data_IF_434745711630
#
_entry.id   IF_434745711630
#
_cell.length_a   1.000
_cell.length_b   1.000
_cell.length_c   1.000
_cell.angle_alpha   90.00
_cell.angle_beta   90.00
_cell.angle_gamma   90.00
#
_symmetry.space_group_name_H-M   'P 1'
#
loop_
_entity.id
_entity.type
_entity.pdbx_description
1 polymer ?
#
# COMPACT_ATOMS: atom_id res chain seq x y z
N UNK A 1 -19.40 9.17 -8.51
CA UNK A 1 -19.13 8.40 -7.84
C UNK A 1 -17.29 8.28 -8.02
N UNK A 2 -16.30 8.31 -7.11
CA UNK A 2 -15.09 7.64 -7.73
C UNK A 2 -14.64 6.80 -7.04
N UNK A 3 -13.34 6.14 -7.93
CA UNK A 3 -13.14 4.86 -7.56
C UNK A 3 -12.73 4.85 -6.10
N UNK A 4 -12.20 6.03 -5.71
CA UNK A 4 -11.16 5.94 -4.06
C UNK A 4 -12.73 5.83 -2.83
N UNK A 5 -13.77 6.26 -3.58
CA UNK A 5 -15.30 6.66 -2.44
C UNK A 5 -15.33 4.98 -1.89
N UNK A 6 -15.42 4.15 -3.49
CA UNK A 6 -15.67 3.14 -2.85
C UNK A 6 -14.52 2.48 -1.93
N UNK A 7 -13.57 2.22 -1.67
CA UNK A 7 -12.52 2.20 -0.93
C UNK A 7 -11.99 2.69 0.16
N UNK A 8 -12.79 3.85 0.75
CA UNK A 8 -12.14 4.47 1.55
C UNK A 8 -11.98 4.11 3.29
N UNK A 9 -12.82 2.58 3.25
CA UNK A 9 -12.91 2.31 4.50
C UNK A 9 -12.15 0.68 4.41
N UNK A 10 -11.57 0.39 3.17
CA UNK A 10 -10.73 -0.50 3.17
C UNK A 10 -9.36 -0.71 3.74
N UNK A 11 -9.37 -1.60 4.79
CA UNK A 11 -8.27 -1.88 5.57
C UNK A 11 -7.94 -3.67 5.90
N UNK A 12 -6.79 -4.47 5.83
CA UNK A 12 -6.41 -5.28 5.65
C UNK A 12 -4.63 -5.31 6.53
N UNK A 13 -4.23 -6.53 7.22
CA UNK A 13 -3.08 -6.61 7.64
C UNK A 13 -2.03 -7.10 6.44
N UNK A 14 -0.74 -6.83 6.71
CA UNK A 14 -0.18 -6.63 5.62
C UNK A 14 1.50 -7.24 6.70
N UNK A 15 2.35 -7.32 5.88
CA UNK A 15 4.00 -7.53 6.13
C UNK A 15 5.04 -6.04 5.63
N UNK A 16 5.17 -5.47 6.51
CA UNK A 16 5.85 -4.32 6.53
C UNK A 16 7.11 -4.33 6.94
N UNK A 17 8.21 -4.22 5.85
CA UNK A 17 9.55 -3.79 5.97
C UNK A 17 10.03 -2.47 5.94
N UNK A 18 10.35 -2.30 7.32
CA UNK A 18 10.69 -0.18 6.73
C UNK A 18 11.76 -0.21 6.30
N UNK A 19 12.48 -1.31 6.14
CA UNK A 19 14.40 -0.31 5.50
C UNK A 19 14.83 -1.69 5.43
N UNK A 20 15.88 -1.97 4.56
CA UNK A 20 16.88 -2.58 4.01
C UNK A 20 17.11 -3.63 5.54
N UNK A 21 17.47 -5.12 5.71
CA UNK A 21 17.77 -5.80 6.79
C UNK A 21 17.40 -5.87 7.84
N UNK A 22 15.77 -5.14 8.01
CA UNK A 22 15.04 -5.25 9.34
C UNK A 22 14.23 -6.16 8.88
N UNK A 23 13.80 -6.95 9.97
CA UNK A 23 13.05 -8.12 9.77
C UNK A 23 11.55 -7.40 9.49
N UNK A 24 10.75 -7.81 8.59
CA UNK A 24 9.55 -7.79 8.34
C UNK A 24 7.93 -8.00 9.81
N UNK A 25 7.38 -6.94 9.98
CA UNK A 25 6.38 -7.17 11.01
C UNK A 25 4.97 -6.94 10.54
N UNK A 26 3.73 -7.42 11.26
CA UNK A 26 2.91 -7.56 10.58
C UNK A 26 2.20 -6.41 11.38
N UNK A 27 1.09 -5.74 10.17
CA UNK A 27 1.13 -3.79 10.49
C UNK A 27 -0.69 -4.21 10.00
N UNK A 28 -1.21 -2.93 9.75
CA UNK A 28 -2.45 -2.63 9.26
C UNK A 28 -2.44 -2.00 8.19
N UNK A 29 -2.86 -1.68 7.27
CA UNK A 29 -3.05 -1.16 5.90
C UNK A 29 -4.37 -0.82 5.68
N UNK A 30 -4.70 0.73 5.29
CA UNK A 30 -5.78 1.23 5.28
C UNK A 30 -5.71 2.04 4.07
N UNK A 31 -6.78 2.53 2.90
CA UNK A 31 -6.47 3.13 1.44
C UNK A 31 -7.33 4.97 2.26
N UNK A 32 -6.41 5.46 2.30
CA UNK A 32 -6.79 6.96 2.38
C UNK A 32 -7.01 7.74 1.08
N UNK A 33 -7.22 8.75 0.96
CA UNK A 33 -7.62 9.98 -0.32
C UNK A 33 -6.63 9.58 -1.32
N UNK A 34 -5.34 10.01 -1.05
CA UNK A 34 -4.06 9.49 -2.01
C UNK A 34 -3.36 9.07 -1.31
N UNK A 35 -3.71 8.55 -0.05
CA UNK A 35 -2.37 7.67 0.70
C UNK A 35 -2.97 6.31 0.56
N UNK A 36 -2.06 6.09 1.04
CA UNK A 36 -1.77 4.18 1.78
C UNK A 36 -1.09 4.45 3.33
N UNK A 37 -2.21 4.17 4.29
CA UNK A 37 -1.61 4.12 5.94
C UNK A 37 -1.32 2.85 6.09
N UNK A 38 0.19 3.00 6.69
CA UNK A 38 0.46 2.16 7.71
C UNK A 38 0.40 2.26 9.04
N UNK A 39 -0.41 1.10 9.82
CA UNK A 39 -0.22 1.62 11.05
C UNK A 39 0.35 0.43 11.75
N UNK A 40 0.65 0.63 13.12
CA UNK A 40 0.47 -1.32 14.02
C UNK A 40 -0.43 -1.07 14.30
N UNK A 41 -0.84 -1.92 15.56
CA UNK A 41 -2.39 -2.81 16.20
C UNK A 41 -2.61 -1.74 16.69
N UNK A 42 -1.86 -1.05 17.76
CA UNK A 42 -2.33 0.04 18.28
C UNK A 42 -2.87 1.46 17.58
N UNK A 43 -3.02 1.34 16.43
CA UNK A 43 -3.37 2.28 15.49
C UNK A 43 -2.84 3.51 15.74
N UNK A 44 -1.35 3.48 15.84
CA UNK A 44 0.10 4.10 15.86
C UNK A 44 0.24 4.27 14.62
N UNK A 45 0.32 5.10 13.71
CA UNK A 45 0.99 5.62 12.48
C UNK A 45 2.13 5.46 12.13
N UNK A 46 2.79 4.68 11.40
CA UNK A 46 4.15 4.13 11.59
C UNK A 46 4.74 4.61 9.93
N UNK A 47 3.67 4.75 9.10
CA UNK A 47 4.32 5.43 7.38
C UNK A 47 2.79 5.69 6.41
N UNK A 48 3.40 6.83 5.80
CA UNK A 48 2.15 6.85 4.65
C UNK A 48 3.08 6.90 3.52
N UNK A 49 2.22 6.25 2.55
CA UNK A 49 2.63 6.06 1.38
C UNK A 49 1.94 6.65 0.28
N UNK A 50 2.58 7.54 -0.48
CA UNK A 50 1.26 8.47 -1.65
C UNK A 50 1.37 7.51 -2.96
N UNK A 51 -0.43 7.28 -2.91
CA UNK A 51 -0.24 6.52 -4.31
C UNK A 51 0.02 6.33 -5.61
N UNK A 52 0.48 6.92 -6.26
CA UNK A 52 0.69 7.14 -7.06
C UNK A 52 2.58 7.33 -7.30
N UNK A 53 2.96 7.15 -5.88
CA UNK A 53 4.40 6.49 -5.69
C UNK A 53 4.44 5.13 -5.36
N UNK A 54 3.63 4.49 -5.55
CA UNK A 54 3.59 2.86 -5.02
C UNK A 54 3.97 2.43 -6.26
N UNK A 55 4.41 1.91 -6.37
CA UNK A 55 4.96 0.17 -7.63
C UNK A 55 4.69 -0.70 -7.21
N UNK A 56 4.11 -2.14 -8.13
CA UNK A 56 4.26 -3.40 -7.55
C UNK A 56 5.64 -4.04 -8.79
N UNK A 57 5.98 -4.50 -7.20
CA UNK A 57 7.80 -5.23 -8.05
C UNK A 57 7.52 -6.65 -8.73
N UNK A 58 6.02 -7.50 -8.29
CA UNK A 58 6.26 -8.52 -8.63
C UNK A 58 4.74 -8.51 -9.15
N UNK A 59 4.41 -8.04 -10.21
CA UNK A 59 3.31 -8.33 -11.06
C UNK A 59 2.29 -9.62 -11.59
N UNK A 60 1.34 -9.64 -10.79
CA UNK A 60 1.16 -11.24 -11.75
C UNK A 60 1.24 -12.44 -10.28
N UNK A 61 1.86 -12.20 -9.48
CA UNK A 61 2.37 -12.90 -8.36
C UNK A 61 1.72 -12.53 -6.87
N UNK A 62 1.45 -13.47 -6.12
CA UNK A 62 1.15 -13.49 -4.71
C UNK A 62 2.11 -14.16 -3.62
N UNK A 63 1.50 -13.39 -2.62
CA UNK A 63 1.46 -11.86 -1.79
C UNK A 63 2.45 -11.59 -3.05
N UNK A 64 1.40 -9.70 -3.08
CA UNK A 64 1.65 -8.48 -4.08
C UNK A 64 2.86 -8.11 -3.46
N UNK A 65 3.53 -7.61 -3.65
CA UNK A 65 5.49 -6.86 -3.18
C UNK A 65 5.24 -5.59 -3.74
N UNK A 66 4.71 -4.78 -2.76
CA UNK A 66 4.87 -3.22 -3.04
C UNK A 66 6.19 -2.29 -2.74
N UNK A 67 6.52 -1.46 -3.19
CA UNK A 67 7.35 -0.31 -2.75
C UNK A 67 7.15 1.23 -3.21
N UNK A 68 8.25 1.73 -2.68
CA UNK A 68 7.55 3.47 -3.25
C UNK A 68 8.94 3.54 -4.70
N UNK A 69 8.11 4.45 -5.63
CA UNK A 69 9.03 4.68 -6.36
C UNK A 69 10.12 5.51 -5.94
N UNK A 70 10.76 5.58 -5.07
CA UNK A 70 11.87 6.39 -4.57
C UNK A 70 13.32 5.40 -4.57
N UNK A 71 14.69 5.89 -5.20
CA UNK A 71 15.72 4.95 -5.60
C UNK A 71 16.55 4.50 -4.13
N UNK A 72 16.09 5.35 -2.86
CA UNK A 72 16.69 5.16 -1.45
C UNK A 72 15.87 4.91 -0.76
N UNK A 73 14.57 4.29 -1.67
CA UNK A 73 13.52 3.67 -0.37
C UNK A 73 13.52 2.34 -0.50
N UNK A 74 14.16 1.82 1.10
CA UNK A 74 14.31 0.25 0.92
C UNK A 74 13.39 -0.85 1.79
N UNK A 75 12.14 0.29 2.00
CA UNK A 75 10.53 0.54 2.37
C UNK A 75 9.63 -0.46 1.88
N UNK A 76 9.49 -1.78 2.14
CA UNK A 76 8.83 -2.76 1.40
C UNK A 76 7.26 -3.47 2.36
N UNK A 77 6.56 -3.37 1.53
CA UNK A 77 5.03 -4.18 2.20
C UNK A 77 3.73 -4.79 1.30
N UNK A 78 4.22 -5.80 1.81
CA UNK A 78 3.15 -7.39 1.04
C UNK A 78 2.25 -7.41 1.65
N UNK A 79 1.22 -7.95 0.56
CA UNK A 79 0.15 -7.44 1.02
C UNK A 79 -0.59 -9.12 0.07
N UNK A 80 -0.97 -9.83 0.96
CA UNK A 80 -2.11 -11.16 0.41
C UNK A 80 -3.64 -10.63 0.27
N UNK A 81 -4.04 -9.70 0.79
CA UNK A 81 -5.40 -9.49 0.17
C UNK A 81 -5.99 -9.31 -1.33
N UNK A 82 -6.79 -10.35 -1.56
CA UNK A 82 -6.37 -9.97 -3.30
C UNK A 82 -7.15 -8.53 -3.38
N UNK A 83 -8.64 -8.19 -2.22
CA UNK A 83 -9.08 -6.86 -2.69
C UNK A 83 -8.67 -5.87 -2.08
N UNK A 84 -7.13 -5.77 -1.32
CA UNK A 84 -6.40 -4.37 -1.30
C UNK A 84 -5.55 -4.32 -1.91
N UNK A 85 -4.94 -5.44 -3.15
CA UNK A 85 -3.93 -4.69 -3.75
C UNK A 85 -4.72 -4.52 -5.30
N UNK A 86 -5.81 -4.93 -5.17
CA UNK A 86 -6.61 -4.95 -6.67
C UNK A 86 -7.23 -3.41 -5.92
N UNK A 87 -7.29 -2.71 -5.38
CA UNK A 87 -7.97 -1.53 -5.00
C UNK A 87 -6.59 -0.67 -4.70
N UNK A 88 -5.43 -0.79 -4.73
CA UNK A 88 -4.41 0.27 -4.66
C UNK A 88 -3.96 0.53 -5.97
N UNK A 89 -4.29 -0.85 -7.12
CA UNK A 89 -3.79 -0.60 -8.66
C UNK A 89 -4.77 0.30 -9.18
N UNK A 90 -6.26 -0.39 -8.44
CA UNK A 90 -7.58 0.82 -9.46
C UNK A 90 -7.55 2.16 -9.20
N UNK A 91 -6.75 2.68 -8.20
CA UNK A 91 -6.98 3.67 -7.49
C UNK A 91 -6.16 4.54 -7.92
N UNK A 92 -4.52 4.04 -7.97
CA UNK A 92 -3.76 4.17 -8.76
C UNK A 92 -3.71 4.91 -9.96
N UNK A 93 -4.82 4.00 -11.25
CA UNK A 93 -4.81 3.96 -12.39
C UNK A 93 -5.97 4.92 -12.34
N UNK A 94 -6.77 5.44 -11.20
CA UNK A 94 -7.78 6.42 -11.65
C UNK A 94 -6.80 7.84 -11.08
N UNK A 95 -6.09 7.91 -10.35
CA UNK A 95 -5.57 9.32 -10.06
C UNK A 95 -4.35 9.34 -11.54
N UNK A 96 -3.74 8.42 -12.01
CA UNK A 96 -3.10 8.72 -13.10
C UNK A 96 -4.11 9.41 -14.10
N UNK A 97 -5.07 8.49 -14.48
CA UNK A 97 -6.04 9.33 -15.64
C UNK A 97 -6.37 10.51 -15.27
N UNK A 98 -6.59 11.10 -14.26
CA UNK A 98 -7.26 12.15 -14.11
C UNK A 98 -6.39 13.64 -14.06
N UNK A 99 -4.74 13.41 -14.15
CA UNK A 99 -3.83 13.99 -14.63
C UNK A 99 -3.60 14.89 -15.83
#
# INVERSE_FOLDING_TARGET
MTALADYQRLECSALWRPSSGVQRREVMVSLGEATLVISGFNETALSHWSLPAIQRLNPGERPALFALDDADADEHLDISEPDMFAAIDRVRGAISRAR
#
